data_IF_601968236786
#
_entry.id   IF_601968236786
#
_cell.length_a   1.000
_cell.length_b   1.000
_cell.length_c   1.000
_cell.angle_alpha   90.00
_cell.angle_beta   90.00
_cell.angle_gamma   90.00
#
_symmetry.space_group_name_H-M   'P 1'
#
loop_
_entity.id
_entity.type
_entity.pdbx_description
1 polymer ?
#
# COMPACT_ATOMS: atom_id res chain seq x y z
N UNK A 1 15.07 -11.22 -15.82
CA UNK A 1 14.77 -10.61 -14.66
C UNK A 1 13.45 -11.05 -13.83
N UNK A 2 13.61 -11.14 -12.99
CA UNK A 2 12.53 -11.68 -11.50
C UNK A 2 11.56 -11.03 -11.76
N UNK A 3 10.20 -11.57 -12.07
CA UNK A 3 9.30 -10.63 -11.70
C UNK A 3 9.01 -9.87 -10.02
N UNK A 4 8.84 -9.26 -9.88
CA UNK A 4 7.98 -8.87 -8.53
C UNK A 4 6.68 -9.76 -7.95
N UNK A 5 6.63 -11.03 -7.55
CA UNK A 5 5.68 -11.40 -7.13
C UNK A 5 4.82 -10.65 -5.95
N UNK A 6 3.68 -10.39 -6.14
CA UNK A 6 2.67 -9.28 -4.67
C UNK A 6 1.63 -9.92 -4.79
N UNK A 7 1.20 -9.82 -3.32
CA UNK A 7 -0.62 -10.52 -3.15
C UNK A 7 -1.13 -9.46 -2.36
N UNK A 8 -2.20 -8.69 -2.84
CA UNK A 8 -2.90 -7.98 -1.97
C UNK A 8 -3.76 -8.88 -1.15
N UNK A 9 -3.42 -8.84 0.50
CA UNK A 9 -4.36 -10.11 0.73
C UNK A 9 -5.55 -9.01 1.12
N UNK A 10 -5.33 -7.79 1.51
CA UNK A 10 -6.52 -6.92 2.28
C UNK A 10 -6.66 -5.34 1.71
N UNK A 11 -7.74 -4.99 0.71
CA UNK A 11 -7.68 -3.38 0.23
C UNK A 11 -8.54 -3.12 1.83
N UNK A 12 -7.47 -2.11 2.41
CA UNK A 12 -7.97 -1.30 3.61
C UNK A 12 -8.86 -0.32 2.45
N UNK A 13 -8.23 0.84 1.96
CA UNK A 13 -8.85 1.67 1.26
C UNK A 13 -7.92 2.81 0.27
N UNK A 14 -9.30 3.61 -0.02
CA UNK A 14 -8.25 4.68 -1.02
C UNK A 14 -7.93 6.18 -0.63
N UNK A 15 -6.99 6.33 -0.31
CA UNK A 15 -6.31 7.66 0.44
C UNK A 15 -6.83 8.87 -1.02
N UNK A 16 -6.49 8.84 -1.96
CA UNK A 16 -7.05 9.84 -3.05
C UNK A 16 -6.91 8.92 -4.61
N UNK A 17 -7.82 9.53 -5.24
CA UNK A 17 -8.09 9.68 -6.84
C UNK A 17 -6.90 10.53 -7.31
N UNK A 18 -6.63 10.27 -8.58
CA UNK A 18 -5.97 10.70 -9.81
C UNK A 18 -6.65 10.51 -10.85
N UNK A 19 -6.45 11.75 -11.50
CA UNK A 19 -7.48 11.67 -12.56
C UNK A 19 -7.21 10.46 -13.75
N UNK A 20 -6.01 9.98 -13.45
CA UNK A 20 -5.63 9.36 -14.97
C UNK A 20 -6.15 7.65 -14.27
N UNK A 21 -6.80 7.79 -13.40
CA UNK A 21 -7.39 6.00 -13.29
C UNK A 21 -6.19 5.52 -12.32
N UNK A 22 -5.32 6.58 -11.59
CA UNK A 22 -4.42 6.02 -10.65
C UNK A 22 -5.31 6.03 -9.02
N UNK A 23 -5.30 5.56 -8.20
CA UNK A 23 -5.16 5.68 -7.04
C UNK A 23 -4.50 5.40 -5.76
N UNK A 24 -4.17 6.15 -4.65
CA UNK A 24 -3.15 5.99 -4.03
C UNK A 24 -4.46 5.18 -2.73
N UNK A 25 -3.86 3.89 -3.10
CA UNK A 25 -4.25 3.11 -1.65
C UNK A 25 -3.32 2.55 -0.46
N UNK A 26 -4.23 2.60 0.62
CA UNK A 26 -3.62 1.81 1.72
C UNK A 26 -4.41 -0.33 1.68
N UNK A 27 -3.39 -1.05 1.45
CA UNK A 27 -2.94 -2.20 1.44
C UNK A 27 -2.53 -2.96 2.51
N UNK A 28 -2.78 -4.55 2.59
CA UNK A 28 -2.04 -5.25 3.26
C UNK A 28 -1.84 -5.90 1.99
N UNK A 29 -0.25 -5.96 2.30
CA UNK A 29 0.53 -6.38 0.77
C UNK A 29 1.69 -7.50 0.69
N UNK A 30 1.27 -8.78 0.74
CA UNK A 30 2.86 -9.87 1.15
C UNK A 30 3.87 -9.69 -0.64
N UNK A 31 4.80 -9.62 0.18
CA UNK A 31 6.13 -9.48 -1.19
C UNK A 31 6.55 -10.48 -1.41
N UNK A 32 6.65 -11.06 -2.41
CA UNK A 32 7.04 -12.55 -2.85
C UNK A 32 7.39 -13.42 -1.84
N UNK A 33 5.75 -13.96 -0.98
CA UNK A 33 6.00 -14.46 -0.45
C UNK A 33 5.58 -14.16 1.07
N UNK A 34 6.53 -13.54 1.53
CA UNK A 34 6.60 -12.35 3.00
C UNK A 34 5.37 -12.44 3.85
N UNK A 35 5.42 -12.35 4.79
CA UNK A 35 4.00 -12.23 5.56
C UNK A 35 3.84 -10.09 5.17
N UNK A 36 2.59 -10.13 4.61
CA UNK A 36 1.90 -9.05 4.83
C UNK A 36 1.91 -7.84 5.41
N UNK A 37 2.36 -6.67 4.86
CA UNK A 37 3.03 -5.57 5.60
C UNK A 37 1.71 -4.60 5.23
N UNK A 38 1.62 -3.41 5.33
CA UNK A 38 0.50 -1.94 5.26
C UNK A 38 1.64 -1.52 4.14
N UNK A 39 0.89 -1.27 3.31
CA UNK A 39 1.52 -0.54 2.01
C UNK A 39 0.80 0.72 1.21
N UNK A 40 1.66 1.96 0.93
CA UNK A 40 0.86 2.98 0.48
C UNK A 40 1.33 2.96 -0.70
N UNK A 41 1.16 3.25 -1.60
CA UNK A 41 1.33 3.38 -3.15
C UNK A 41 0.44 4.04 -4.25
N UNK A 42 0.78 4.77 -5.58
CA UNK A 42 -0.57 4.22 -6.21
C UNK A 42 -0.87 3.27 -6.86
N UNK A 43 -1.89 3.37 -7.52
CA UNK A 43 -2.41 1.42 -7.87
C UNK A 43 -2.99 2.02 -9.00
N UNK A 44 -3.20 1.22 -10.66
CA UNK A 44 -4.45 1.44 -11.34
C UNK A 44 -5.80 0.34 -10.93
N UNK A 45 -6.51 0.61 -11.32
CA UNK A 45 -7.73 0.06 -10.65
C UNK A 45 -7.94 -1.38 -10.82
N UNK A 46 -7.24 -2.10 -12.04
CA UNK A 46 -7.28 -3.44 -12.47
C UNK A 46 -6.05 -4.08 -11.19
N UNK A 47 -5.13 -2.87 -10.74
CA UNK A 47 -4.05 -3.33 -9.62
C UNK A 47 -2.88 -4.43 -10.61
N UNK A 48 -2.69 -3.74 -11.99
CA UNK A 48 -2.21 -4.55 -12.26
C UNK A 48 -0.71 -3.95 -12.97
N UNK A 49 -0.93 -2.35 -12.51
CA UNK A 49 0.25 -1.53 -12.57
C UNK A 49 0.16 -0.51 -10.82
N UNK A 50 1.55 -0.54 -10.35
CA UNK A 50 2.11 0.86 -9.29
C UNK A 50 2.80 1.17 -9.88
N UNK A 51 3.03 2.38 -8.84
CA UNK A 51 4.09 3.35 -8.51
C UNK A 51 5.22 2.60 -7.52
N UNK A 52 6.15 3.56 -7.04
CA UNK A 52 6.62 3.30 -6.08
C UNK A 52 5.90 3.80 -4.89
N UNK A 53 6.39 3.06 -3.13
CA UNK A 53 5.47 3.25 -2.40
C UNK A 53 6.10 3.37 -0.99
N UNK A 54 5.57 3.17 -0.18
CA UNK A 54 6.31 2.78 0.98
C UNK A 54 5.47 1.39 1.57
N UNK A 55 6.37 1.02 2.37
CA UNK A 55 5.94 -0.37 2.98
C UNK A 55 6.09 -0.31 5.02
N UNK A 56 5.29 -0.36 5.27
CA UNK A 56 4.94 -0.26 6.59
C UNK A 56 5.05 -1.57 7.96
N UNK A 57 5.57 -1.03 8.80
CA UNK A 57 5.34 -2.81 9.75
C UNK A 57 4.13 -1.83 10.45
N UNK A 58 3.10 -2.76 10.73
CA UNK A 58 2.08 -2.31 12.26
C UNK A 58 2.81 -1.67 12.87
N UNK A 59 3.63 -1.64 13.28
CA UNK A 59 4.52 -1.11 14.59
C UNK A 59 4.36 0.66 13.75
N UNK A 60 4.90 0.82 12.73
CA UNK A 60 5.70 2.07 12.43
C UNK A 60 3.71 2.73 11.74
N UNK A 61 3.15 1.97 10.92
CA UNK A 61 1.68 2.53 10.95
C UNK A 61 0.68 2.70 12.40
N UNK A 62 0.78 2.24 13.40
CA UNK A 62 0.63 2.76 14.46
C UNK A 62 1.17 4.24 15.12
N UNK A 63 2.35 4.08 15.10
CA UNK A 63 3.38 5.37 15.64
C UNK A 63 2.89 6.66 14.52
N UNK A 64 2.57 6.32 13.21
CA UNK A 64 1.80 7.19 12.29
C UNK A 64 0.64 7.67 12.69
N UNK A 65 -0.24 7.17 13.40
CA UNK A 65 -1.30 7.34 13.47
C UNK A 65 -1.60 7.97 14.77
N UNK A 66 -0.80 8.01 15.60
CA UNK A 66 -0.38 8.45 17.02
C UNK A 66 -0.06 10.20 16.26
N UNK A 67 1.17 9.98 16.11
CA UNK A 67 1.94 11.39 15.55
C UNK A 67 1.21 11.94 14.89
N UNK A 68 -0.16 11.48 13.89
CA UNK A 68 -1.12 12.65 13.32
C UNK A 68 -1.93 13.16 14.34
N UNK A 69 -2.80 12.47 15.66
CA UNK A 69 -3.37 12.20 16.22
C UNK A 69 -2.92 13.61 17.17
N UNK A 70 -1.34 13.85 17.65
CA UNK A 70 -1.11 14.59 18.70
C UNK A 70 -0.72 16.13 17.94
N UNK A 71 -0.90 16.35 16.25
CA UNK A 71 -0.79 17.46 15.50
C UNK A 71 -1.82 18.08 15.29
#
# INVERSE_FOLDING_TARGET
MPDIKFEIEKHIGVLSENGNGWRKELNMVSWNGRPAKYDIRDWTESHERMTKGITLSQEELENLIELVKEN
#
